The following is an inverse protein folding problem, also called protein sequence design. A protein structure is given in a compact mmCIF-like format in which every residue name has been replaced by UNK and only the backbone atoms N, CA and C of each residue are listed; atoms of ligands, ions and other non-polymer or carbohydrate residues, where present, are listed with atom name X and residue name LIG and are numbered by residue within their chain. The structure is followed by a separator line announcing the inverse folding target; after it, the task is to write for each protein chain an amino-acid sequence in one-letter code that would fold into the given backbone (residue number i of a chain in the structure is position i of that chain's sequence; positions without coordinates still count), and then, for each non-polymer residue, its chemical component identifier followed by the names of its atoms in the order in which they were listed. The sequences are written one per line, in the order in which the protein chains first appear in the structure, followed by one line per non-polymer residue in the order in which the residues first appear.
data_IF_845035979822
#
_entry.id   IF_845035979822
#
_cell.length_a   1.000
_cell.length_b   1.000
_cell.length_c   1.000
_cell.angle_alpha   90.00
_cell.angle_beta   90.00
_cell.angle_gamma   90.00
#
_symmetry.space_group_name_H-M   'P 1'
#
loop_
_entity.id
_entity.type
_entity.pdbx_description
1 polymer ?
#
# COMPACT_ATOMS: atom_id res chain seq x y z
N UNK A 1 -19.89 -12.69 -12.99
CA UNK A 1 -18.85 -13.17 -12.18
C UNK A 1 -17.98 -11.69 -11.16
N UNK A 2 -17.46 -11.28 -11.89
CA UNK A 2 -16.71 -10.23 -11.20
C UNK A 2 -17.40 -9.13 -10.12
N UNK A 3 -18.39 -8.19 -10.74
CA UNK A 3 -19.44 -7.73 -9.59
C UNK A 3 -19.88 -8.21 -8.77
N UNK A 4 -20.61 -9.82 -9.24
CA UNK A 4 -20.86 -10.38 -7.93
C UNK A 4 -19.75 -10.26 -6.87
N UNK A 5 -18.32 -10.59 -7.06
CA UNK A 5 -17.37 -11.05 -5.97
C UNK A 5 -17.28 -9.49 -5.30
N UNK A 6 -17.31 -8.54 -6.16
CA UNK A 6 -17.00 -7.00 -5.74
C UNK A 6 -18.49 -6.73 -4.49
N UNK A 7 -19.33 -7.46 -4.81
CA UNK A 7 -20.88 -6.82 -3.88
C UNK A 7 -20.65 -8.04 -2.71
N UNK A 8 -20.15 -9.13 -2.67
CA UNK A 8 -19.76 -10.25 -1.99
C UNK A 8 -18.87 -9.31 -0.66
N UNK A 9 -17.82 -8.67 -0.94
CA UNK A 9 -16.90 -8.24 -0.54
C UNK A 9 -17.29 -6.80 0.17
N UNK A 10 -17.88 -5.59 -0.70
CA UNK A 10 -18.17 -4.61 -0.25
C UNK A 10 -19.68 -4.05 0.14
N UNK A 11 -20.54 -5.11 -0.14
CA UNK A 11 -22.13 -4.85 -0.08
C UNK A 11 -22.27 -4.56 -1.37
N UNK A 12 -23.94 -4.94 -1.32
CA UNK A 12 -24.68 -5.01 -2.68
C UNK A 12 -24.56 -3.53 -2.45
N UNK A 13 -25.01 -2.48 -3.60
CA UNK A 13 -24.93 -1.00 -3.19
C UNK A 13 -26.57 -0.72 -3.68
N UNK A 14 -27.47 0.22 -2.88
CA UNK A 14 -28.58 0.70 -3.05
C UNK A 14 -28.66 2.16 -3.66
N UNK A 15 -30.12 2.70 -3.81
CA UNK A 15 -30.08 3.85 -3.78
C UNK A 15 -30.01 4.91 -3.23
N UNK A 16 -29.56 4.36 -2.03
CA UNK A 16 -29.33 5.16 -0.36
C UNK A 16 -28.33 5.10 -0.62
N UNK A 17 -26.89 4.37 -0.95
CA UNK A 17 -25.42 3.82 -0.74
C UNK A 17 -25.22 5.23 -1.74
N UNK A 18 -25.42 4.64 -3.03
CA UNK A 18 -25.62 5.02 -4.18
C UNK A 18 -26.57 5.77 -5.19
N UNK A 19 -26.83 6.98 -4.90
CA UNK A 19 -28.20 7.69 -5.56
C UNK A 19 -27.84 7.52 -7.13
N UNK A 20 -29.02 6.74 -8.13
CA UNK A 20 -28.58 6.65 -9.12
C UNK A 20 -28.46 5.56 -10.01
N UNK A 21 -27.70 4.82 -9.10
CA UNK A 21 -27.43 3.53 -9.76
C UNK A 21 -27.97 2.50 -10.14
N UNK A 22 -29.67 2.38 -9.74
CA UNK A 22 -30.24 1.78 -10.69
C UNK A 22 -30.46 2.24 -12.14
N UNK A 23 -30.32 3.31 -12.23
CA UNK A 23 -30.54 3.84 -13.52
C UNK A 23 -29.16 3.46 -15.00
N UNK A 24 -28.19 2.99 -14.24
CA UNK A 24 -26.96 2.17 -15.00
C UNK A 24 -27.66 1.12 -15.79
N UNK A 25 -27.08 0.59 -17.04
CA UNK A 25 -27.77 -0.61 -17.80
C UNK A 25 -26.80 -1.87 -17.24
N UNK A 26 -26.25 -1.77 -16.71
CA UNK A 26 -25.70 -3.19 -16.28
C UNK A 26 -26.37 -3.35 -14.46
N UNK A 27 -26.88 -2.27 -14.18
CA UNK A 27 -27.57 -2.58 -12.88
C UNK A 27 -28.92 -3.77 -13.01
N UNK A 28 -28.99 -4.85 -12.85
CA UNK A 28 -29.86 -5.47 -12.47
C UNK A 28 -30.52 -5.89 -11.02
N UNK A 29 -31.87 -5.47 -11.10
CA UNK A 29 -32.52 -5.38 -10.05
C UNK A 29 -32.72 -6.62 -9.09
N UNK A 30 -32.12 -7.70 -9.44
CA UNK A 30 -31.76 -9.24 -9.48
C UNK A 30 -31.18 -9.88 -8.97
N UNK A 31 -29.99 -8.25 -8.62
CA UNK A 31 -28.73 -9.03 -7.29
C UNK A 31 -28.92 -9.19 -6.26
N UNK A 32 -28.27 -10.84 -6.03
CA UNK A 32 -28.32 -10.41 -4.56
C UNK A 32 -27.85 -9.37 -3.81
N UNK A 33 -29.04 -9.44 -2.23
CA UNK A 33 -28.41 -8.24 -1.50
C UNK A 33 -27.20 -9.17 -0.69
N UNK A 34 -26.28 -8.44 -0.41
CA UNK A 34 -24.81 -8.62 0.80
C UNK A 34 -24.91 -7.59 1.51
N UNK A 35 -24.47 -8.12 2.78
CA UNK A 35 -23.88 -6.62 3.53
C UNK A 35 -22.50 -6.60 3.69
N UNK A 36 -21.81 -5.46 3.63
CA UNK A 36 -20.50 -4.96 3.62
C UNK A 36 -19.88 -5.63 4.98
N UNK A 37 -18.98 -6.43 4.43
CA UNK A 37 -17.80 -7.50 5.50
C UNK A 37 -16.86 -6.68 6.08
N UNK A 38 -16.69 -7.47 7.22
CA UNK A 38 -15.23 -6.04 7.63
C UNK A 38 -14.14 -6.82 7.25
N UNK A 39 -13.00 -5.70 6.79
CA UNK A 39 -12.36 -5.75 6.13
C UNK A 39 -11.10 -6.30 6.73
N UNK A 40 -11.32 -5.92 7.77
CA UNK A 40 -9.94 -6.48 9.13
C UNK A 40 -9.83 -8.08 9.30
N UNK A 41 -10.84 -8.97 9.11
CA UNK A 41 -11.38 -10.31 8.91
C UNK A 41 -10.76 -10.59 7.63
N UNK A 42 -10.29 -9.56 6.41
CA UNK A 42 -10.36 -10.56 5.24
C UNK A 42 -8.82 -9.94 5.00
N UNK A 43 -8.11 -9.01 5.25
CA UNK A 43 -7.00 -8.55 5.34
C UNK A 43 -6.10 -8.12 6.77
N UNK A 44 -6.06 -9.20 7.81
CA UNK A 44 -5.38 -9.31 8.97
C UNK A 44 -3.99 -8.80 9.02
N UNK A 45 -3.37 -8.97 7.71
CA UNK A 45 -1.86 -8.43 7.56
C UNK A 45 -1.86 -6.89 7.18
N UNK A 46 -3.20 -5.87 6.89
CA UNK A 46 -3.01 -4.67 6.49
C UNK A 46 -3.44 -3.61 8.14
N UNK A 47 -2.61 -3.09 8.44
CA UNK A 47 -3.17 -1.82 9.41
C UNK A 47 -4.41 -1.04 9.02
N UNK A 48 -4.74 -0.29 10.84
CA UNK A 48 -5.86 -0.16 10.42
C UNK A 48 -5.54 1.54 9.57
N UNK A 49 -4.23 2.12 9.30
CA UNK A 49 -4.01 3.16 8.24
C UNK A 49 -4.25 3.03 7.20
N UNK A 50 -3.68 1.84 6.47
CA UNK A 50 -3.80 0.78 5.50
C UNK A 50 -5.14 0.67 4.84
N UNK A 51 -5.82 0.23 5.83
CA UNK A 51 -7.30 -0.54 5.97
C UNK A 51 -8.30 0.91 5.52
N UNK A 52 -7.90 2.03 6.38
CA UNK A 52 -8.64 3.19 5.87
C UNK A 52 -8.38 4.34 4.55
N UNK A 53 -7.30 4.08 4.18
CA UNK A 53 -6.62 4.26 2.82
C UNK A 53 -7.49 3.05 1.20
N UNK A 54 -7.21 1.73 2.02
CA UNK A 54 -7.72 1.37 0.78
C UNK A 54 -9.44 1.29 1.38
N UNK A 55 -10.21 1.81 1.74
CA UNK A 55 -11.66 1.57 2.05
C UNK A 55 -12.29 2.74 1.40
N UNK A 56 -11.24 4.23 1.60
CA UNK A 56 -11.34 5.45 0.48
C UNK A 56 -11.33 5.12 -0.83
N UNK A 57 -10.58 4.31 -1.17
CA UNK A 57 -10.11 4.09 -2.92
C UNK A 57 -11.03 2.85 -3.11
N UNK A 58 -11.76 2.07 -2.46
CA UNK A 58 -12.71 0.90 -3.26
C UNK A 58 -14.08 1.25 -2.63
N UNK A 59 -14.41 2.58 -3.01
CA UNK A 59 -15.53 3.19 -2.52
C UNK A 59 -16.33 3.00 -3.97
N UNK A 60 -17.88 2.23 -4.16
CA UNK A 60 -18.41 1.82 -5.22
C UNK A 60 -18.81 2.90 -5.70
N UNK A 61 -19.43 4.01 -5.07
CA UNK A 61 -19.49 5.13 -5.77
C UNK A 61 -18.37 6.01 -6.18
N UNK A 62 -18.01 5.97 -7.33
CA UNK A 62 -17.26 7.36 -7.95
C UNK A 62 -16.67 8.39 -7.15
N UNK A 63 -18.05 9.21 -7.27
CA UNK A 63 -17.61 10.58 -6.52
C UNK A 63 -17.14 10.55 -4.71
N UNK A 64 -17.25 9.37 -4.07
CA UNK A 64 -17.14 9.37 -2.93
C UNK A 64 -15.49 8.80 -2.82
N UNK A 65 -14.62 8.26 -3.91
CA UNK A 65 -13.19 7.69 -4.16
C UNK A 65 -12.39 8.69 -3.82
N UNK A 66 -11.41 8.71 -3.20
CA UNK A 66 -10.09 8.94 -2.36
C UNK A 66 -9.37 9.33 -4.05
N UNK A 67 -9.11 10.72 -4.25
CA UNK A 67 -8.23 11.07 -5.53
C UNK A 67 -6.78 10.31 -5.42
N UNK A 68 -6.50 10.38 -6.94
CA UNK A 68 -4.53 9.73 -6.41
C UNK A 68 -4.03 10.83 -6.05
N UNK A 69 -4.35 12.30 -5.45
CA UNK A 69 -3.50 13.38 -5.07
C UNK A 69 -3.77 13.46 -3.48
N UNK A 70 -5.10 13.10 -3.64
CA UNK A 70 -5.61 12.93 -1.58
C UNK A 70 -5.33 11.55 -0.87
N UNK A 71 -4.85 10.58 -1.59
CA UNK A 71 -4.29 9.13 -1.39
C UNK A 71 -3.00 9.63 -0.98
N UNK A 72 -1.90 10.10 -1.85
CA UNK A 72 -0.56 10.36 -1.50
C UNK A 72 -0.46 11.06 -0.56
N UNK A 73 -1.15 11.95 0.00
CA UNK A 73 -1.05 12.81 1.31
C UNK A 73 -1.89 11.98 2.56
N UNK A 74 -2.31 10.88 2.58
CA UNK A 74 -2.60 10.06 3.17
C UNK A 74 -2.05 9.32 4.14
N UNK A 75 -1.97 9.62 5.98
CA UNK A 75 -1.11 9.36 6.73
C UNK A 75 -0.65 8.21 6.88
N UNK A 76 -0.73 7.00 5.98
CA UNK A 76 -0.36 5.86 5.89
C UNK A 76 1.16 5.97 5.00
N UNK A 77 1.53 6.31 4.55
CA UNK A 77 2.58 7.14 3.90
C UNK A 77 3.65 7.99 4.43
N UNK A 78 3.29 8.58 5.79
CA UNK A 78 4.28 9.32 5.98
C UNK A 78 5.61 8.57 6.61
N UNK A 79 5.84 7.48 6.83
CA UNK A 79 6.95 7.19 7.35
C UNK A 79 7.77 6.46 5.90
N UNK A 80 7.16 6.77 4.82
CA UNK A 80 8.28 6.51 3.59
C UNK A 80 9.28 7.52 3.89
N UNK A 81 8.98 8.67 3.93
CA UNK A 81 10.07 9.52 3.55
C UNK A 81 11.63 9.73 4.59
N UNK A 82 11.23 9.19 5.62
CA UNK A 82 12.35 8.06 6.55
C UNK A 82 12.84 6.79 6.53
N UNK A 83 12.17 6.44 6.18
CA UNK A 83 12.30 4.71 5.64
C UNK A 83 13.41 5.09 4.72
N UNK A 84 13.19 5.38 3.80
CA UNK A 84 14.12 5.96 2.31
C UNK A 84 14.85 6.61 2.04
N UNK A 85 15.61 7.74 3.27
CA UNK A 85 16.47 8.14 4.34
C UNK A 85 17.12 7.15 4.87
N UNK A 86 16.68 6.27 5.58
CA UNK A 86 17.48 5.10 6.24
C UNK A 86 18.27 4.18 5.25
N UNK A 87 17.49 4.23 4.01
CA UNK A 87 18.10 3.13 3.29
C UNK A 87 19.06 3.50 2.52
N UNK A 88 19.01 4.93 2.23
CA UNK A 88 19.95 5.60 1.33
C UNK A 88 21.28 5.70 2.36
N UNK A 89 21.16 6.06 4.24
CA UNK A 89 22.45 5.77 4.64
C UNK A 89 22.93 4.47 5.04
N UNK A 90 22.62 3.32 4.75
CA UNK A 90 23.19 2.12 4.93
C UNK A 90 23.72 1.77 3.80
N UNK A 91 22.86 2.18 2.89
CA UNK A 91 23.78 1.76 1.27
C UNK A 91 25.35 2.36 1.58
N UNK A 92 25.65 4.06 2.15
CA UNK A 92 26.55 4.34 2.34
C UNK A 92 27.48 3.77 3.10
N UNK A 93 26.94 3.51 4.14
CA UNK A 93 27.94 2.84 5.16
C UNK A 93 28.41 1.14 4.33
N UNK A 94 27.78 0.46 3.86
CA UNK A 94 28.23 -0.90 3.21
C UNK A 94 29.53 -0.27 2.05
N UNK A 95 29.56 0.93 1.59
CA UNK A 95 30.50 1.24 0.52
C UNK A 95 31.67 1.45 1.09
N UNK A 96 31.41 2.43 2.55
CA UNK A 96 32.63 2.87 2.97
C UNK A 96 33.32 1.44 4.12
N UNK A 97 32.92 0.48 4.69
CA UNK A 97 33.10 -0.70 5.24
C UNK A 97 33.86 -1.77 3.72
N UNK A 98 33.62 -1.54 2.90
CA UNK A 98 34.47 -2.49 1.61
C UNK A 98 35.56 -1.82 1.03
N UNK A 99 35.35 -0.50 1.51
CA UNK A 99 36.62 0.28 1.09
C UNK A 99 37.85 0.55 2.14
N UNK A 100 37.38 -0.02 3.26
CA UNK A 100 37.98 -0.17 4.63
C UNK A 100 38.52 -1.48 4.66
N UNK A 101 38.17 -2.52 4.21
CA UNK A 101 39.01 -3.67 4.83
C UNK A 101 39.76 -4.12 3.17
N UNK A 102 39.87 -3.18 1.94
CA UNK A 102 40.83 -3.22 1.23
C UNK A 102 42.05 -2.89 1.48
N UNK A 103 42.27 -1.81 2.65
CA UNK A 103 43.90 -1.40 3.28
C UNK A 103 44.48 -1.80 4.31
N UNK A 104 44.03 -3.26 4.56
CA UNK A 104 44.57 -3.99 5.59
C UNK A 104 45.30 -5.13 5.27
N UNK A 105 45.54 -5.07 4.20
CA UNK A 105 45.92 -6.40 3.78
C UNK A 105 47.65 -6.23 2.91
N UNK A 106 48.12 -5.17 2.74
CA UNK A 106 49.28 -4.62 2.15
C UNK A 106 50.16 -3.52 3.14
N UNK A 107 50.21 -4.43 4.38
CA UNK A 107 51.08 -3.27 5.62
C UNK A 107 52.52 -4.43 5.86
N UNK A 108 52.41 -5.33 5.37
CA UNK A 108 53.42 -6.47 6.13
C UNK A 108 54.24 -7.25 5.13
N UNK A 109 55.40 -6.42 4.45
CA UNK A 109 56.47 -6.93 3.48
C UNK A 109 57.46 -5.78 2.74
N UNK A 110 57.68 -5.38 3.87
CA UNK A 110 59.22 -4.53 3.72
C UNK A 110 59.94 -4.13 5.08
N UNK A 111 60.70 -5.22 4.97
CA UNK A 111 61.56 -5.15 6.49
C UNK A 111 62.79 -6.44 6.49
N UNK A 112 63.88 -6.59 5.69
CA UNK A 112 65.10 -7.46 6.19
C UNK A 112 65.22 -8.18 4.91
N UNK A 113 66.52 -7.65 4.36
CA UNK A 113 67.77 -8.34 3.52
C UNK A 113 69.00 -7.58 3.50
N UNK A 114 69.77 -7.75 4.34
CA UNK A 114 71.23 -6.86 4.64
C UNK A 114 72.13 -8.47 4.30
#
# INVERSE_FOLDING_TARGET
DQLQKIFRLMGTPSERSWPGISQFPEYKANFHVYSTQDMRLILPQVDQLGLNLLLGMLHLRPELRVSAQQALQHPWFNDLPQLQQQMAAQRQQQQQQQMSGGYSQQGMAAQGAY
#
